data_IF_095703032170
#
_entry.id   IF_095703032170
#
_cell.length_a   1.000
_cell.length_b   1.000
_cell.length_c   1.000
_cell.angle_alpha   90.00
_cell.angle_beta   90.00
_cell.angle_gamma   90.00
#
_symmetry.space_group_name_H-M   'P 1'
#
loop_
_entity.id
_entity.type
_entity.pdbx_description
1 polymer ?
#
# COMPACT_ATOMS: atom_id res chain seq x y z
N UNK A 1 4.56 -21.93 14.24
CA UNK A 1 5.08 -20.83 13.33
C UNK A 1 5.69 -19.94 14.13
N UNK A 2 6.78 -19.47 14.19
CA UNK A 2 6.74 -17.97 15.12
C UNK A 2 6.96 -17.15 14.57
N UNK A 3 5.60 -16.05 15.05
CA UNK A 3 5.42 -14.74 14.15
C UNK A 3 6.25 -14.70 13.80
N UNK A 4 6.16 -13.48 12.16
CA UNK A 4 7.69 -12.86 12.24
C UNK A 4 7.42 -11.52 12.61
N UNK A 5 8.67 -10.94 13.54
CA UNK A 5 9.23 -9.92 14.27
C UNK A 5 9.72 -8.59 13.02
N UNK A 6 8.33 -7.87 12.80
CA UNK A 6 9.00 -7.10 11.56
C UNK A 6 9.64 -5.84 12.43
N UNK A 7 10.31 -5.40 11.99
CA UNK A 7 11.05 -4.06 12.24
C UNK A 7 10.63 -2.94 11.84
N UNK A 8 10.55 -3.14 10.42
CA UNK A 8 10.08 -1.82 9.49
C UNK A 8 8.73 -2.47 7.87
N UNK A 9 7.96 -1.94 7.85
CA UNK A 9 7.03 -2.54 7.21
C UNK A 9 6.59 -1.08 6.16
N UNK A 10 6.35 -1.58 5.03
CA UNK A 10 5.89 -0.72 4.36
C UNK A 10 4.33 -1.36 3.98
N UNK A 11 3.09 -0.43 4.16
CA UNK A 11 1.59 -0.54 4.05
C UNK A 11 0.99 -0.04 2.66
N UNK A 12 0.76 -0.30 1.82
CA UNK A 12 -0.01 -0.06 0.95
C UNK A 12 -1.10 -0.32 0.99
N UNK A 13 -2.14 0.82 0.94
CA UNK A 13 -3.56 1.03 0.86
C UNK A 13 -3.94 0.96 -0.52
N UNK A 14 -5.25 0.32 -0.74
CA UNK A 14 -5.94 0.88 -1.77
C UNK A 14 -6.81 2.16 -2.05
N UNK A 15 -6.82 3.11 -2.50
CA UNK A 15 -7.30 3.92 -2.75
C UNK A 15 -8.88 4.02 -2.34
N UNK A 16 -9.18 3.17 -2.91
CA UNK A 16 -10.95 2.57 -2.52
C UNK A 16 -10.79 2.53 -1.03
N UNK A 17 -10.18 2.16 -0.36
CA UNK A 17 -10.26 2.02 1.26
C UNK A 17 -10.59 3.22 1.79
N UNK A 18 -10.38 4.26 1.55
CA UNK A 18 -10.70 5.80 1.84
C UNK A 18 -12.07 6.55 1.00
N UNK A 19 -12.61 6.28 0.70
CA UNK A 19 -13.88 6.18 0.28
C UNK A 19 -15.06 5.84 1.22
N UNK A 20 -14.60 4.69 2.11
CA UNK A 20 -15.62 4.01 3.11
C UNK A 20 -17.01 3.93 2.40
N UNK A 21 -17.94 4.17 2.42
CA UNK A 21 -19.30 3.58 1.79
C UNK A 21 -19.67 3.94 0.31
N UNK A 22 -18.46 5.40 0.42
CA UNK A 22 -19.49 6.62 -0.98
C UNK A 22 -18.45 5.57 -2.28
N UNK A 23 -19.05 6.04 -3.30
CA UNK A 23 -18.82 5.67 -4.79
C UNK A 23 -17.72 6.95 -4.80
N UNK A 24 -17.02 7.54 -4.54
CA UNK A 24 -15.43 8.41 -4.99
C UNK A 24 -15.45 9.55 -3.78
N UNK A 25 -14.03 9.91 -3.93
CA UNK A 25 -13.74 10.61 -2.54
C UNK A 25 -12.75 9.94 -1.89
N UNK A 26 -13.01 11.22 -0.74
CA UNK A 26 -12.53 11.00 0.62
C UNK A 26 -13.50 10.70 1.89
N UNK A 27 -13.57 9.88 2.41
CA UNK A 27 -14.11 9.64 3.39
C UNK A 27 -13.97 9.87 4.76
N UNK A 28 -14.03 11.29 5.23
CA UNK A 28 -12.75 11.50 6.64
C UNK A 28 -12.67 10.63 8.00
N UNK A 29 -14.28 9.81 7.89
CA UNK A 29 -14.07 8.79 9.50
C UNK A 29 -13.65 7.77 8.88
N UNK A 30 -13.70 7.22 7.72
CA UNK A 30 -13.11 5.92 7.32
C UNK A 30 -11.11 6.32 7.31
N UNK A 31 -10.86 7.58 6.78
CA UNK A 31 -9.40 8.08 6.61
C UNK A 31 -9.32 7.65 8.39
N UNK A 32 -10.13 8.59 9.50
CA UNK A 32 -9.43 8.09 10.70
C UNK A 32 -9.52 7.34 11.54
N UNK A 33 -10.40 5.94 10.61
CA UNK A 33 -10.19 4.36 11.52
C UNK A 33 -9.40 4.13 11.35
N UNK A 34 -8.99 4.47 9.68
CA UNK A 34 -7.44 3.65 9.75
C UNK A 34 -6.52 4.08 9.94
N UNK A 35 -6.10 5.61 10.12
CA UNK A 35 -5.26 6.11 10.70
C UNK A 35 -5.25 5.46 11.90
N UNK A 36 -6.27 5.18 13.01
CA UNK A 36 -6.43 4.43 14.22
C UNK A 36 -5.45 3.28 14.53
N UNK A 37 -5.38 2.47 13.14
CA UNK A 37 -5.03 1.06 13.03
C UNK A 37 -3.72 1.16 12.61
N UNK A 38 -3.65 2.15 11.84
CA UNK A 38 -1.90 2.55 11.70
C UNK A 38 -1.23 3.28 12.86
N UNK A 39 -1.89 3.97 13.42
CA UNK A 39 -1.18 4.62 15.07
C UNK A 39 -0.77 2.77 15.81
N UNK A 40 -1.76 2.49 15.95
CA UNK A 40 -1.65 1.03 16.93
C UNK A 40 -0.92 0.71 16.04
N UNK A 41 -0.41 0.05 15.09
CA UNK A 41 0.73 -0.79 14.72
C UNK A 41 2.17 -0.22 14.80
N UNK A 42 2.56 1.44 14.94
CA UNK A 42 3.31 2.03 15.06
C UNK A 42 3.34 2.31 16.23
N UNK A 43 2.49 2.44 17.49
CA UNK A 43 2.64 2.13 18.84
C UNK A 43 3.31 0.72 19.31
N UNK A 44 3.11 -0.15 18.44
CA UNK A 44 3.99 -1.64 19.00
C UNK A 44 4.97 -1.48 19.00
N UNK A 45 5.63 -0.47 18.50
CA UNK A 45 7.42 -0.48 18.00
C UNK A 45 8.03 -0.77 16.57
N UNK A 46 6.85 -0.40 15.27
CA UNK A 46 6.71 -0.60 14.07
C UNK A 46 7.39 0.63 13.38
N UNK A 47 8.53 0.72 12.46
CA UNK A 47 8.71 1.83 11.61
C UNK A 47 7.97 1.50 10.49
N UNK A 48 7.18 2.19 10.22
CA UNK A 48 6.01 2.34 9.43
C UNK A 48 6.32 2.87 7.98
N UNK A 49 6.16 2.95 7.15
CA UNK A 49 5.90 3.87 5.25
C UNK A 49 4.50 2.95 5.16
N UNK A 50 4.43 4.20 4.67
CA UNK A 50 2.79 3.96 3.55
C UNK A 50 2.41 4.20 2.08
N UNK A 51 2.45 4.53 1.68
CA UNK A 51 2.00 4.16 0.15
C UNK A 51 0.50 4.26 -0.08
N UNK A 52 -0.54 4.74 -0.97
CA UNK A 52 -1.64 5.00 -0.85
C UNK A 52 -2.01 5.74 -2.25
N UNK A 53 -3.11 4.54 -3.27
CA UNK A 53 -3.50 4.71 -4.48
C UNK A 53 -4.33 5.95 -4.32
N UNK A 54 -4.58 6.25 -5.43
CA UNK A 54 -5.23 7.07 -5.73
C UNK A 54 -7.14 7.36 -6.82
N UNK A 55 -7.11 5.67 -6.66
CA UNK A 55 -8.29 4.87 -7.69
C UNK A 55 -9.65 5.58 -6.75
N UNK A 56 -9.74 6.11 -5.85
CA UNK A 56 -10.95 6.52 -4.93
C UNK A 56 -11.42 7.79 -6.03
N UNK A 57 -10.29 9.07 -6.17
CA UNK A 57 -10.22 10.09 -6.39
C UNK A 57 -10.50 10.13 -8.03
N UNK A 58 -9.06 9.28 -8.98
CA UNK A 58 -9.11 9.49 -10.69
C UNK A 58 -8.37 8.10 -11.01
N UNK A 59 -8.94 7.53 -11.65
CA UNK A 59 -8.41 6.31 -12.18
C UNK A 59 -7.71 6.45 -13.62
N UNK A 60 -6.54 6.27 -13.67
CA UNK A 60 -5.86 6.80 -14.72
C UNK A 60 -6.20 5.95 -16.27
N UNK A 61 -6.68 4.71 -16.16
CA UNK A 61 -6.67 3.77 -17.42
C UNK A 61 -8.18 3.72 -17.59
N UNK A 62 -9.16 4.34 -16.93
CA UNK A 62 -10.48 4.91 -17.29
C UNK A 62 -10.71 5.80 -17.53
N UNK A 63 -9.64 6.86 -17.65
CA UNK A 63 -9.27 8.19 -18.52
C UNK A 63 -9.07 8.45 -19.64
N UNK A 64 -7.54 7.50 -19.96
CA UNK A 64 -7.18 6.79 -21.24
C UNK A 64 -8.07 6.37 -21.86
N UNK A 65 -9.18 4.93 -21.35
CA UNK A 65 -9.98 4.84 -22.20
C UNK A 65 -10.61 5.54 -22.49
N UNK A 66 -11.20 6.60 -21.95
CA UNK A 66 -12.12 7.49 -23.13
C UNK A 66 -11.55 8.76 -23.95
N UNK A 67 -10.05 8.77 -24.11
CA UNK A 67 -9.33 9.19 -24.97
C UNK A 67 -8.92 10.34 -24.70
N UNK A 68 -8.89 10.27 -23.24
CA UNK A 68 -7.56 10.74 -22.56
C UNK A 68 -5.91 10.09 -23.17
N UNK A 69 -4.47 11.25 -22.82
CA UNK A 69 -3.99 10.99 -23.25
C UNK A 69 -3.36 9.92 -21.59
N UNK A 70 -2.56 8.62 -22.15
CA UNK A 70 -2.18 7.98 -21.00
C UNK A 70 -1.52 8.45 -20.29
N UNK A 71 -0.05 9.24 -20.26
CA UNK A 71 0.83 10.02 -19.62
C UNK A 71 0.52 11.10 -18.62
N UNK A 72 -0.84 11.62 -18.70
CA UNK A 72 -1.60 12.58 -18.76
C UNK A 72 -2.67 11.95 -17.34
N UNK A 73 -3.15 10.98 -17.82
CA UNK A 73 -4.24 10.05 -16.45
C UNK A 73 -3.10 9.75 -15.58
N UNK A 74 -2.02 9.24 -16.42
CA UNK A 74 -0.81 8.73 -14.56
C UNK A 74 -0.47 9.48 -13.78
N UNK A 75 -0.26 11.28 -14.80
CA UNK A 75 -0.18 11.88 -13.90
C UNK A 75 -1.11 12.78 -12.79
N UNK A 76 -2.65 12.34 -13.56
CA UNK A 76 -3.65 13.11 -12.80
C UNK A 76 -3.69 11.76 -11.31
N UNK A 77 -3.27 10.42 -11.65
CA UNK A 77 -3.18 9.83 -10.68
C UNK A 77 -2.75 10.06 -9.82
N UNK A 78 -1.30 10.08 -10.03
CA UNK A 78 -0.32 10.47 -9.06
C UNK A 78 -0.56 11.37 -8.19
N UNK A 79 -1.19 12.78 -8.67
CA UNK A 79 -1.48 13.86 -7.87
C UNK A 79 -3.19 13.23 -7.21
N UNK A 80 -3.72 12.65 -7.56
CA UNK A 80 -5.07 12.16 -6.30
C UNK A 80 -4.01 11.20 -5.08
N UNK A 81 -2.83 10.77 -5.39
CA UNK A 81 -2.15 10.02 -4.18
C UNK A 81 -1.30 10.89 -3.53
N UNK A 82 -1.28 12.08 -4.06
CA UNK A 82 -1.20 13.25 -3.15
C UNK A 82 -2.13 13.44 -2.17
N UNK A 83 -3.23 14.07 -2.91
CA UNK A 83 -4.54 14.14 -1.95
C UNK A 83 -4.74 13.22 -0.88
N UNK A 84 -4.74 11.78 -1.21
CA UNK A 84 -5.05 10.73 0.13
C UNK A 84 -3.56 10.85 0.81
N UNK A 85 -2.89 11.15 0.85
CA UNK A 85 -1.56 11.23 1.54
C UNK A 85 -1.50 12.08 2.54
N UNK A 86 -2.04 13.56 1.91
CA UNK A 86 -2.61 14.34 2.83
C UNK A 86 -3.57 14.32 3.81
N UNK A 87 -4.29 13.70 3.25
CA UNK A 87 -5.70 13.73 4.05
C UNK A 87 -5.35 12.63 5.18
N UNK A 88 -4.61 11.86 5.10
CA UNK A 88 -4.13 10.81 5.85
C UNK A 88 -2.56 10.98 6.94
N UNK A 89 -1.82 12.03 6.59
CA UNK A 89 -1.31 13.25 7.20
C UNK A 89 -1.98 13.65 8.27
N UNK A 90 -2.85 14.31 7.87
CA UNK A 90 -3.86 15.33 8.60
C UNK A 90 -4.76 14.44 9.78
N UNK A 91 -5.07 12.92 9.12
CA UNK A 91 -5.47 12.24 10.55
C UNK A 91 -5.27 11.57 11.48
N UNK A 92 -3.28 11.74 11.06
CA UNK A 92 -2.55 10.64 11.66
C UNK A 92 -1.85 11.62 12.96
N UNK A 93 -1.55 12.94 12.38
CA UNK A 93 -1.33 14.12 13.07
C UNK A 93 -1.92 14.52 14.72
N UNK A 94 -3.80 14.54 13.70
CA UNK A 94 -4.48 14.61 14.56
C UNK A 94 -4.73 13.65 15.98
N UNK A 95 -4.32 12.43 15.66
CA UNK A 95 -3.66 11.33 16.32
C UNK A 95 -2.50 11.39 17.18
N UNK A 96 -2.05 12.58 17.40
CA UNK A 96 -0.63 13.22 17.77
C UNK A 96 0.66 12.27 17.10
N UNK A 97 0.37 11.07 16.26
CA UNK A 97 1.81 10.51 15.34
C UNK A 97 2.55 11.58 14.43
N UNK A 98 3.28 11.68 14.97
CA UNK A 98 4.24 12.62 13.70
C UNK A 98 4.65 12.09 12.03
N UNK A 99 3.83 12.93 11.54
CA UNK A 99 3.65 12.16 9.62
C UNK A 99 4.76 12.92 9.05
N UNK A 100 5.39 12.78 7.90
CA UNK A 100 5.66 13.32 7.00
C UNK A 100 5.29 12.50 5.36
N UNK A 101 5.08 13.46 4.58
CA UNK A 101 4.63 12.85 3.44
C UNK A 101 5.60 13.45 2.08
N UNK A 102 6.46 12.29 1.73
CA UNK A 102 7.49 12.51 0.40
C UNK A 102 6.63 12.16 -0.98
N UNK A 103 6.96 13.60 -1.57
CA UNK A 103 6.20 12.66 -3.14
C UNK A 103 6.85 13.20 -4.29
N UNK A 104 7.30 11.78 -4.81
CA UNK A 104 7.87 11.53 -6.25
C UNK A 104 8.03 12.31 -7.34
N UNK A 105 6.96 14.06 -7.67
CA UNK A 105 6.68 14.40 -8.16
C UNK A 105 6.86 16.14 -7.40
N UNK A 106 8.08 16.92 -7.71
CA UNK A 106 8.61 17.90 -6.87
C UNK A 106 7.30 18.85 -6.41
N UNK A 107 7.15 19.57 -5.29
CA UNK A 107 6.38 20.18 -5.24
C UNK A 107 6.30 20.48 -3.71
N UNK A 108 7.20 21.25 -3.35
CA UNK A 108 8.17 21.67 -1.99
C UNK A 108 7.26 22.50 -1.20
N UNK A 109 5.69 23.74 -1.87
CA UNK A 109 5.07 24.27 -1.14
C UNK A 109 3.92 23.03 -0.33
N UNK A 110 3.94 21.46 -0.91
CA UNK A 110 2.97 20.89 -0.42
C UNK A 110 3.63 19.69 0.48
N UNK A 111 4.68 19.52 0.06
CA UNK A 111 5.11 18.20 0.61
C UNK A 111 6.76 17.98 0.45
N UNK A 112 7.14 17.10 1.27
CA UNK A 112 8.98 16.89 0.88
C UNK A 112 8.97 16.52 -0.22
N UNK A 113 10.18 16.61 -1.11
CA UNK A 113 10.64 15.38 -2.38
C UNK A 113 11.22 14.17 -1.89
N UNK A 114 10.90 13.04 -2.61
CA UNK A 114 11.32 12.12 -1.98
C UNK A 114 13.29 11.43 -1.84
N UNK A 115 13.62 11.67 -0.58
CA UNK A 115 14.82 11.85 -0.53
C UNK A 115 15.48 10.55 0.23
N UNK A 116 16.14 9.22 -0.04
CA UNK A 116 15.76 8.18 1.20
C UNK A 116 16.57 8.23 2.33
N UNK A 117 17.45 8.91 2.29
CA UNK A 117 18.03 9.31 3.45
C UNK A 117 17.32 10.18 4.61
N UNK A 118 16.73 11.03 4.09
CA UNK A 118 15.81 11.68 4.72
C UNK A 118 14.44 11.27 4.97
N UNK A 119 13.71 9.92 4.45
CA UNK A 119 13.03 9.23 5.22
C UNK A 119 13.49 8.07 5.96
N UNK A 120 14.41 7.80 5.71
CA UNK A 120 14.93 6.96 6.52
C UNK A 120 15.08 7.54 7.73
N UNK A 121 15.88 8.63 7.88
CA UNK A 121 16.04 9.65 9.35
C UNK A 121 14.47 10.28 9.59
N UNK A 122 13.74 10.24 9.44
CA UNK A 122 12.03 9.96 9.72
C UNK A 122 11.89 8.87 10.67
N UNK A 123 11.94 7.95 10.01
CA UNK A 123 11.70 6.53 10.85
C UNK A 123 11.95 6.42 11.58
N UNK A 124 13.50 6.55 11.76
CA UNK A 124 14.87 6.58 12.89
C UNK A 124 13.95 7.60 14.19
N UNK A 125 13.13 8.64 13.71
CA UNK A 125 12.92 9.22 14.56
C UNK A 125 11.54 8.96 15.18
N UNK A 126 11.40 7.76 14.89
CA UNK A 126 9.41 7.63 15.24
C UNK A 126 8.24 8.33 14.28
N UNK A 127 8.80 8.45 13.46
CA UNK A 127 7.68 9.28 12.66
C UNK A 127 7.26 7.95 11.38
N UNK A 128 5.81 8.28 10.84
CA UNK A 128 5.11 7.46 9.44
C UNK A 128 6.06 8.52 8.28
N UNK A 129 6.35 7.94 7.64
CA UNK A 129 6.79 8.49 5.85
C UNK A 129 5.78 8.12 5.41
N UNK A 130 4.89 8.82 4.21
CA UNK A 130 3.84 8.01 3.50
C UNK A 130 4.33 8.98 2.18
N UNK A 131 4.85 7.67 1.03
CA UNK A 131 5.35 7.95 0.12
C UNK A 131 4.11 7.80 -1.20
N UNK A 132 4.09 9.52 -1.81
CA UNK A 132 2.90 9.65 -2.90
C UNK A 132 3.53 9.96 -4.50
N UNK A 133 2.60 10.32 -5.27
CA UNK A 133 2.91 10.00 -6.51
C UNK A 133 3.85 9.19 -7.04
N UNK A 134 3.47 7.55 -6.53
CA UNK A 134 4.08 6.48 -7.30
C UNK A 134 5.90 6.64 -7.05
N UNK A 135 5.82 6.18 -8.56
CA UNK A 135 7.05 6.59 -9.32
C UNK A 135 8.06 7.49 -9.63
N UNK A 136 6.91 8.42 -9.75
CA UNK A 136 7.02 9.94 -10.57
C UNK A 136 7.09 9.61 -12.05
N UNK A 137 6.98 8.43 -12.63
CA UNK A 137 6.59 8.37 -13.83
C UNK A 137 5.43 7.62 -14.30
N UNK A 138 5.15 8.00 -15.68
CA UNK A 138 3.77 7.00 -16.12
C UNK A 138 4.02 5.82 -16.12
N UNK A 139 2.85 5.22 -16.86
CA UNK A 139 2.77 3.90 -16.82
C UNK A 139 3.11 2.54 -15.70
N UNK A 140 3.60 3.22 -14.61
CA UNK A 140 3.79 2.17 -13.72
C UNK A 140 2.35 2.56 -12.19
N UNK A 141 1.97 1.42 -11.66
CA UNK A 141 1.09 1.18 -10.47
C UNK A 141 1.38 1.80 -9.58
N UNK A 142 0.56 1.94 -8.15
CA UNK A 142 0.96 3.06 -6.89
C UNK A 142 1.42 1.06 -6.54
N UNK A 143 1.39 -0.03 -6.86
CA UNK A 143 2.02 -1.02 -6.63
C UNK A 143 3.66 -0.86 -6.87
N UNK A 144 4.07 -0.90 -8.09
CA UNK A 144 4.97 -0.82 -8.37
C UNK A 144 6.04 0.22 -7.44
N UNK A 145 5.10 1.46 -7.31
CA UNK A 145 5.64 1.97 -6.46
C UNK A 145 5.99 1.91 -5.11
N UNK A 146 4.83 1.35 -4.32
CA UNK A 146 5.17 0.78 -3.18
C UNK A 146 6.64 -0.53 -2.77
N UNK A 147 6.68 -1.61 -4.11
CA UNK A 147 7.71 -2.37 -4.02
C UNK A 147 8.79 -1.27 -4.10
N UNK A 148 9.04 -0.82 -4.99
CA UNK A 148 10.25 0.16 -4.65
C UNK A 148 11.00 1.00 -3.49
N UNK A 149 9.47 1.62 -2.87
CA UNK A 149 9.73 2.02 -1.73
C UNK A 149 10.31 0.97 -0.66
N UNK A 150 9.60 -0.23 -0.74
CA UNK A 150 9.84 -1.13 0.52
C UNK A 150 11.26 -1.66 0.59
N UNK A 151 11.90 -1.71 -1.15
CA UNK A 151 13.18 -1.79 -1.40
C UNK A 151 14.43 -0.94 -0.77
N UNK A 152 14.17 0.08 -1.38
CA UNK A 152 14.77 1.62 -0.61
C UNK A 152 14.57 1.61 0.28
N UNK A 153 13.59 1.56 1.28
CA UNK A 153 13.67 1.67 2.96
C UNK A 153 13.67 0.10 4.06
N UNK A 154 14.93 -0.56 2.75
CA UNK A 154 15.16 -1.99 3.61
C UNK A 154 13.92 -2.56 4.71
N UNK A 155 12.64 -2.56 4.04
CA UNK A 155 11.50 -3.30 4.81
C UNK A 155 11.64 -4.65 4.98
N UNK A 156 10.93 -5.08 6.03
CA UNK A 156 10.93 -6.79 6.35
C UNK A 156 9.81 -7.01 5.57
N UNK A 157 8.53 -6.80 4.91
CA UNK A 157 7.32 -6.83 4.17
C UNK A 157 7.09 -5.61 3.24
N UNK A 158 6.21 -6.18 2.30
CA UNK A 158 5.34 -5.37 1.93
C UNK A 158 3.73 -5.98 2.16
N UNK A 159 3.12 -4.97 3.18
CA UNK A 159 1.72 -5.28 3.71
C UNK A 159 0.64 -4.76 2.32
N UNK A 160 -0.15 -5.41 1.98
CA UNK A 160 -1.13 -4.82 0.71
C UNK A 160 -2.33 -5.05 1.93
N UNK A 161 -3.18 -3.70 1.99
CA UNK A 161 -4.40 -3.57 2.61
C UNK A 161 -5.23 -3.38 1.71
N UNK A 162 -6.20 -4.44 1.08
CA UNK A 162 -6.77 -4.18 0.15
C UNK A 162 -8.42 -4.68 0.23
N UNK A 163 -9.60 -5.06 -0.67
CA UNK A 163 -11.33 -5.14 0.01
C UNK A 163 -10.95 -6.64 0.48
N UNK A 164 -10.11 -7.35 -0.56
CA UNK A 164 -9.77 -8.83 -0.09
C UNK A 164 -8.92 -9.43 0.93
N UNK A 165 -9.96 -10.57 1.42
CA UNK A 165 -9.14 -11.24 2.08
C UNK A 165 -7.67 -11.62 2.35
N UNK A 166 -7.17 -11.85 0.77
CA UNK A 166 -6.19 -12.86 0.28
C UNK A 166 -5.75 -12.89 -1.27
N UNK A 167 -5.43 -13.84 -1.53
CA UNK A 167 -5.04 -14.24 -3.11
C UNK A 167 -5.45 -15.53 -3.35
N UNK A 168 -6.24 -15.56 -4.57
CA UNK A 168 -7.54 -16.80 -4.54
C UNK A 168 -6.75 -17.18 -5.80
N UNK A 169 -6.78 -18.53 -6.32
CA UNK A 169 -6.56 -19.40 -7.83
C UNK A 169 -7.82 -19.41 -8.29
N UNK A 170 -8.49 -18.56 -8.59
CA UNK A 170 -9.94 -17.72 -9.26
C UNK A 170 -10.39 -16.28 -8.86
N UNK A 171 -11.23 -15.60 -9.46
CA UNK A 171 -11.67 -14.77 -8.92
C UNK A 171 -13.07 -15.12 -7.98
N UNK A 172 -12.79 -15.30 -7.00
CA UNK A 172 -14.32 -15.44 -6.05
C UNK A 172 -14.92 -14.35 -5.78
N UNK A 173 -15.31 -13.38 -6.63
CA UNK A 173 -16.80 -13.34 -7.35
C UNK A 173 -17.33 -13.54 -7.66
N UNK A 174 -16.52 -14.49 -8.75
CA UNK A 174 -16.86 -15.22 -10.67
C UNK A 174 -17.16 -16.79 -10.15
N UNK A 175 -16.27 -17.12 -9.20
CA UNK A 175 -16.19 -18.83 -9.08
C UNK A 175 -16.58 -19.27 -7.63
N UNK A 176 -17.42 -19.71 -6.82
CA UNK A 176 -17.70 -19.87 -5.89
C UNK A 176 -16.81 -21.18 -5.08
N UNK A 177 -16.25 -21.70 -6.09
CA UNK A 177 -15.22 -22.88 -5.63
C UNK A 177 -13.92 -22.19 -5.65
N UNK A 178 -13.22 -20.64 -5.71
CA UNK A 178 -12.03 -20.28 -5.49
C UNK A 178 -11.46 -20.54 -4.13
N UNK A 179 -10.27 -21.01 -4.52
CA UNK A 179 -9.52 -21.32 -3.14
C UNK A 179 -8.38 -20.08 -2.68
N UNK A 180 -8.83 -19.59 -1.55
CA UNK A 180 -7.62 -18.98 -1.22
C UNK A 180 -5.89 -19.36 -0.45
N UNK A 181 -5.01 -18.81 -0.74
CA UNK A 181 -3.88 -19.36 -0.96
C UNK A 181 -3.53 -18.88 0.80
N UNK A 182 -3.12 -19.48 1.52
CA UNK A 182 -2.22 -19.28 3.60
C UNK A 182 -1.12 -18.67 2.64
N UNK A 183 -0.27 -19.89 2.05
CA UNK A 183 1.29 -18.81 1.09
C UNK A 183 0.89 -19.38 -0.12
N UNK A 184 1.74 -18.89 -0.90
CA UNK A 184 2.16 -18.90 -2.29
C UNK A 184 3.69 -18.57 -3.01
N UNK A 185 4.19 -18.98 -3.94
CA UNK A 185 5.44 -18.50 -4.57
C UNK A 185 5.51 -17.35 -5.12
N UNK A 186 6.79 -16.67 -5.15
CA UNK A 186 6.45 -15.52 -6.44
C UNK A 186 6.18 -16.33 -7.70
N UNK A 187 6.93 -17.64 -8.50
CA UNK A 187 6.81 -17.34 -9.85
C UNK A 187 5.51 -18.22 -9.63
N UNK A 188 4.87 -18.72 -8.48
CA UNK A 188 3.67 -19.27 -8.93
C UNK A 188 2.60 -18.16 -9.69
N UNK A 189 2.83 -16.72 -8.83
CA UNK A 189 1.83 -15.54 -8.61
C UNK A 189 2.05 -15.09 -9.94
N UNK A 190 3.10 -15.05 -10.66
CA UNK A 190 3.92 -14.54 -12.08
C UNK A 190 3.62 -15.56 -12.88
N UNK A 191 3.66 -16.49 -13.03
CA UNK A 191 2.78 -18.00 -14.11
C UNK A 191 1.48 -18.49 -14.39
N UNK A 192 0.97 -17.86 -13.25
CA UNK A 192 -0.30 -17.95 -12.76
C UNK A 192 -1.05 -16.87 -13.34
N UNK A 193 -0.44 -15.75 -13.24
CA UNK A 193 -0.89 -14.18 -13.49
C UNK A 193 -1.82 -13.81 -12.56
N UNK A 194 -1.85 -15.08 -11.22
CA UNK A 194 -2.54 -14.58 -9.87
C UNK A 194 -2.28 -12.54 -9.58
N UNK A 195 -3.91 -12.36 -9.62
CA UNK A 195 -4.08 -10.74 -8.81
C UNK A 195 -3.93 -10.13 -7.64
N UNK A 196 -2.58 -10.24 -7.61
CA UNK A 196 -1.66 -9.77 -6.39
C UNK A 196 -1.73 -8.31 -6.23
N UNK A 197 -0.42 -8.12 -7.80
CA UNK A 197 -0.02 -6.95 -7.89
C UNK A 197 0.15 -7.16 -9.05
N UNK A 198 1.23 -6.35 -9.40
CA UNK A 198 1.84 -5.80 -11.07
C UNK A 198 2.83 -6.35 -10.88
N UNK A 199 2.95 -7.61 -11.86
CA UNK A 199 4.21 -8.22 -12.16
C UNK A 199 5.67 -7.59 -12.45
N UNK A 200 5.70 -6.54 -12.71
CA UNK A 200 6.89 -5.69 -12.13
C UNK A 200 7.03 -5.48 -10.83
N UNK A 201 6.02 -4.87 -10.02
CA UNK A 201 6.07 -5.18 -8.32
C UNK A 201 6.48 -6.67 -7.90
N UNK A 202 5.70 -7.10 -8.13
CA UNK A 202 5.94 -8.74 -7.76
C UNK A 202 7.38 -8.95 -7.73
N UNK A 203 7.93 -9.04 -9.10
CA UNK A 203 9.36 -9.21 -9.38
C UNK A 203 10.61 -8.68 -8.67
N UNK A 204 9.86 -7.22 -7.96
CA UNK A 204 11.17 -6.31 -7.84
C UNK A 204 11.18 -6.96 -5.94
N UNK A 205 9.83 -7.45 -5.81
CA UNK A 205 9.88 -7.76 -4.13
C UNK A 205 10.47 -9.37 -4.48
N UNK A 206 10.15 -10.18 -5.17
CA UNK A 206 10.94 -11.36 -5.15
C UNK A 206 12.67 -11.04 -5.13
N UNK A 207 13.04 -10.40 -6.00
CA UNK A 207 14.50 -9.94 -6.19
C UNK A 207 14.98 -9.15 -5.08
N UNK A 208 14.38 -8.80 -4.50
CA UNK A 208 14.83 -8.05 -3.06
C UNK A 208 14.43 -9.07 -1.61
N UNK A 209 14.00 -10.50 -2.11
CA UNK A 209 13.74 -11.22 -1.19
C UNK A 209 12.43 -10.31 0.49
N UNK A 210 11.62 -9.43 -0.33
CA UNK A 210 10.49 -8.61 0.45
C UNK A 210 9.55 -9.71 0.38
N UNK A 211 8.54 -10.37 1.34
CA UNK A 211 7.46 -11.09 1.71
C UNK A 211 6.42 -10.00 1.14
N UNK A 212 4.93 -10.26 0.23
CA UNK A 212 4.39 -9.64 0.32
C UNK A 212 2.96 -10.17 0.61
N UNK A 213 2.04 -9.44 2.06
CA UNK A 213 1.15 -10.28 2.57
C UNK A 213 0.00 -9.39 2.42
N UNK A 214 -0.75 -10.29 1.88
CA UNK A 214 -2.21 -9.53 1.22
C UNK A 214 -3.18 -9.86 2.26
N UNK A 215 -4.41 -8.92 2.79
CA UNK A 215 -4.95 -9.00 3.80
C UNK A 215 -6.60 -7.56 3.43
N UNK A 216 -6.91 -8.24 4.32
CA UNK A 216 -8.90 -6.92 4.37
C UNK A 216 -8.63 -6.15 5.50
N UNK A 217 -7.92 -4.54 4.62
CA UNK A 217 -8.13 -3.79 6.00
C UNK A 217 -9.81 -3.21 5.99
N UNK A 218 -10.77 -3.49 5.53
CA UNK A 218 -12.10 -3.22 5.78
C UNK A 218 -12.42 -4.13 7.15
N UNK A 219 -12.22 -4.81 7.98
CA UNK A 219 -12.12 -5.18 9.15
C UNK A 219 -11.21 -4.90 10.44
N UNK A 220 -12.14 -4.24 10.97
CA UNK A 220 -11.33 -3.58 12.49
C UNK A 220 -10.45 -4.16 13.05
N UNK A 221 -9.65 -3.71 13.15
CA UNK A 221 -8.08 -4.46 14.00
C UNK A 221 -7.52 -5.57 13.11
N UNK A 222 -7.99 -5.45 11.93
CA UNK A 222 -7.39 -6.72 11.35
C UNK A 222 -5.92 -6.46 10.69
N UNK A 223 -5.26 -5.11 11.00
CA UNK A 223 -4.23 -5.31 10.56
C UNK A 223 -2.78 -5.42 11.86
N UNK A 224 -3.57 -4.99 13.24
CA UNK A 224 -2.86 -5.79 14.35
C UNK A 224 -2.66 -7.28 14.26
N UNK A 225 -3.76 -7.88 13.83
CA UNK A 225 -4.08 -9.60 13.67
C UNK A 225 -3.01 -9.77 12.68
N UNK A 226 -3.19 -9.13 11.44
CA UNK A 226 -2.01 -9.97 9.86
C UNK A 226 -1.37 -9.34 11.00
N UNK A 227 -0.29 -8.70 11.91
CA UNK A 227 1.19 -8.29 12.30
C UNK A 227 1.57 -9.02 13.80
N UNK A 228 0.61 -9.75 14.44
CA UNK A 228 0.52 -10.77 15.01
C UNK A 228 0.35 -12.21 14.29
N UNK A 229 0.26 -12.38 13.20
CA UNK A 229 0.15 -13.70 12.23
C UNK A 229 -0.97 -14.36 12.61
N UNK A 230 -2.58 -13.62 13.29
CA UNK A 230 -3.38 -14.22 13.28
C UNK A 230 -4.34 -13.82 12.55
N UNK A 231 -4.42 -13.02 11.49
CA UNK A 231 -5.43 -13.01 10.94
C UNK A 231 -5.43 -13.19 9.34
N UNK A 232 -6.53 -13.61 9.21
CA UNK A 232 -6.96 -13.79 7.42
C UNK A 232 -6.03 -13.17 6.61
N UNK A 233 -5.29 -13.84 5.76
CA UNK A 233 -4.03 -13.32 4.83
C UNK A 233 -3.70 -14.63 4.18
N UNK A 234 -3.20 -13.79 2.95
CA UNK A 234 -1.38 -14.38 1.93
C UNK A 234 -0.68 -13.60 2.11
N UNK A 235 0.34 -14.95 2.31
CA UNK A 235 2.14 -14.50 2.06
C UNK A 235 2.52 -15.24 1.14
N UNK A 236 2.97 -13.96 -0.01
CA UNK A 236 3.86 -14.62 -0.93
C UNK A 236 5.21 -14.13 -0.92
N UNK A 237 5.96 -15.58 -1.22
CA UNK A 237 6.96 -15.54 -0.70
C UNK A 237 8.12 -16.46 -1.49
N UNK A 238 9.28 -16.76 -1.22
CA UNK A 238 9.85 -17.36 -1.93
C UNK A 238 9.75 -19.17 -1.10
N UNK A 239 10.00 -20.28 -2.15
CA UNK A 239 10.12 -21.25 -1.73
C UNK A 239 8.67 -21.68 -1.19
N UNK A 240 7.36 -20.80 -1.35
CA UNK A 240 5.60 -21.78 -0.36
C UNK A 240 5.50 -22.72 -1.33
#
# INVERSE_FOLDING_TARGET
MSVPSYKRILLKLSGEVLMGEQQFGIDTDYVARVAQEVKDARDSGLEICLVIGGGNIFRGMAGAAKGMDRAQADYMGMLATVMNALAMQSALEQLGVPTRVQSAIEMDKVCEPVIRRRAERHLEKGRIVIFAAGVGAPYFTTDSGAALRAAEMKCDALLKGTSVDGVYDADPKKDANAKRYETVDYDTVLADNLKVMDASAVALCRDNNIPIVVFSIRERGNLARVLAGEGTQTIVKQGA
#
